data_IF_636885099250
#
_entry.id   IF_636885099250
#
_cell.length_a   1.000
_cell.length_b   1.000
_cell.length_c   1.000
_cell.angle_alpha   90.00
_cell.angle_beta   90.00
_cell.angle_gamma   90.00
#
_symmetry.space_group_name_H-M   'P 1'
#
loop_
_entity.id
_entity.type
_entity.pdbx_description
1 polymer ?
#
# COMPACT_ATOMS: atom_id res chain seq x y z
N UNK A 1 -30.06 -42.08 -8.75
CA UNK A 1 -30.21 -40.98 -7.27
C UNK A 1 -29.17 -41.19 -5.92
N UNK A 2 -28.85 -42.15 -5.53
CA UNK A 2 -27.98 -42.21 -4.44
C UNK A 2 -26.54 -42.41 -5.00
N UNK A 3 -26.03 -42.91 -6.41
CA UNK A 3 -24.81 -42.73 -6.61
C UNK A 3 -24.09 -41.22 -6.55
N UNK A 4 -25.02 -40.35 -7.37
CA UNK A 4 -25.14 -38.86 -8.02
C UNK A 4 -24.77 -38.16 -6.76
N UNK A 5 -25.25 -38.31 -5.49
CA UNK A 5 -25.18 -37.62 -4.34
C UNK A 5 -23.84 -38.10 -3.47
N UNK A 6 -23.17 -38.84 -3.48
CA UNK A 6 -22.08 -39.40 -3.26
C UNK A 6 -20.87 -38.80 -3.82
N UNK A 7 -20.95 -38.83 -5.33
CA UNK A 7 -20.07 -38.32 -5.79
C UNK A 7 -20.10 -37.31 -5.86
N UNK A 8 -20.56 -35.79 -5.92
CA UNK A 8 -21.51 -34.68 -5.89
C UNK A 8 -20.18 -34.48 -4.40
N UNK A 9 -20.87 -35.06 -3.01
CA UNK A 9 -20.13 -34.84 -1.57
C UNK A 9 -18.70 -35.52 -1.70
N UNK A 10 -18.49 -36.21 -2.44
CA UNK A 10 -16.90 -36.55 -2.21
C UNK A 10 -15.93 -35.25 -3.34
N UNK A 11 -16.91 -34.92 -4.30
CA UNK A 11 -16.17 -33.93 -5.33
C UNK A 11 -15.60 -32.80 -4.25
N UNK A 12 -16.87 -32.35 -3.20
CA UNK A 12 -16.61 -30.98 -2.12
C UNK A 12 -16.04 -31.58 -1.67
N UNK A 13 -16.03 -32.74 -0.80
CA UNK A 13 -14.69 -32.99 0.55
C UNK A 13 -13.11 -33.05 0.25
N UNK A 14 -13.32 -33.09 -1.39
CA UNK A 14 -11.90 -33.10 -2.39
C UNK A 14 -11.25 -31.89 -2.95
N UNK A 15 -12.44 -30.74 -2.87
CA UNK A 15 -12.09 -29.39 -3.26
C UNK A 15 -11.54 -28.87 -2.04
N UNK A 16 -12.36 -29.10 -0.66
CA UNK A 16 -12.51 -28.10 0.33
C UNK A 16 -10.83 -28.80 1.07
N UNK A 17 -10.18 -29.98 0.61
CA UNK A 17 -9.36 -30.80 1.07
C UNK A 17 -8.24 -30.16 0.18
N UNK A 18 -8.15 -29.90 -0.64
CA UNK A 18 -7.12 -29.05 -1.69
C UNK A 18 -7.14 -28.11 -1.67
N UNK A 19 -8.40 -26.74 -0.96
CA UNK A 19 -7.76 -25.79 -0.79
C UNK A 19 -7.36 -25.35 0.75
N UNK A 20 -7.52 -26.46 1.81
CA UNK A 20 -6.97 -26.45 3.06
C UNK A 20 -5.52 -26.54 2.89
N UNK A 21 -4.89 -27.52 1.72
CA UNK A 21 -3.88 -27.80 1.54
C UNK A 21 -2.58 -26.79 1.09
N UNK A 22 -3.50 -26.17 0.29
CA UNK A 22 -2.83 -25.02 -0.40
C UNK A 22 -2.80 -23.87 0.54
N UNK A 23 -3.95 -23.78 1.81
CA UNK A 23 -3.56 -22.47 2.52
C UNK A 23 -2.60 -22.74 3.06
N UNK A 24 -2.69 -24.05 4.15
CA UNK A 24 -1.41 -24.81 4.34
C UNK A 24 -0.21 -24.49 3.85
N UNK A 25 0.19 -24.86 3.12
CA UNK A 25 1.21 -24.75 2.05
C UNK A 25 1.62 -23.00 2.09
N UNK A 26 0.90 -22.39 1.33
CA UNK A 26 0.99 -20.90 1.51
C UNK A 26 1.31 -20.58 2.68
N UNK A 27 0.48 -21.04 4.02
CA UNK A 27 1.09 -20.24 5.38
C UNK A 27 2.29 -20.71 5.57
N UNK A 28 2.83 -21.79 5.60
CA UNK A 28 4.05 -22.57 5.65
C UNK A 28 5.01 -22.11 4.96
N UNK A 29 4.86 -21.86 3.75
CA UNK A 29 6.13 -20.86 3.01
C UNK A 29 6.44 -19.42 3.49
N UNK A 30 5.11 -18.85 3.85
CA UNK A 30 5.10 -17.64 4.32
C UNK A 30 6.01 -17.27 5.68
N UNK A 31 5.74 -18.34 6.48
CA UNK A 31 6.50 -18.50 7.91
C UNK A 31 7.63 -18.90 7.60
N UNK A 32 8.49 -19.49 6.84
CA UNK A 32 9.94 -20.11 6.35
C UNK A 32 10.22 -18.97 5.64
N UNK A 33 9.68 -18.28 4.73
CA UNK A 33 10.02 -17.01 4.60
C UNK A 33 10.54 -15.72 5.42
N UNK A 34 9.67 -15.47 6.45
CA UNK A 34 9.95 -14.63 7.60
C UNK A 34 10.65 -15.41 7.97
N UNK A 35 10.65 -16.33 8.92
CA UNK A 35 12.16 -16.87 9.95
C UNK A 35 13.36 -16.76 9.15
N UNK A 36 13.93 -16.70 8.22
CA UNK A 36 14.75 -16.65 7.71
C UNK A 36 15.78 -15.62 7.17
N UNK A 37 14.94 -13.94 7.35
CA UNK A 37 15.38 -12.98 6.70
C UNK A 37 15.99 -12.23 8.03
N UNK A 38 17.55 -11.96 7.39
CA UNK A 38 18.26 -10.91 8.08
C UNK A 38 18.02 -9.47 8.35
N UNK A 39 17.70 -9.52 9.20
CA UNK A 39 17.05 -7.83 9.95
C UNK A 39 18.30 -7.38 9.82
N UNK A 40 19.40 -7.96 10.32
CA UNK A 40 20.51 -6.81 10.26
C UNK A 40 21.24 -5.93 8.52
N UNK A 41 20.49 -6.85 7.62
CA UNK A 41 20.74 -6.47 6.29
C UNK A 41 19.19 -5.29 5.70
N UNK A 42 18.32 -5.81 6.79
CA UNK A 42 17.13 -4.34 6.36
C UNK A 42 16.78 -3.88 7.76
N UNK A 43 17.99 -3.19 8.28
CA UNK A 43 18.08 -2.36 9.15
C UNK A 43 17.30 -0.88 7.77
N UNK A 44 16.76 -0.01 8.46
CA UNK A 44 16.24 1.14 8.02
C UNK A 44 17.43 2.33 7.37
N UNK A 45 17.69 2.49 6.34
CA UNK A 45 18.85 3.58 5.80
C UNK A 45 17.60 4.63 4.98
N UNK A 46 18.41 5.76 5.30
CA UNK A 46 17.37 7.06 4.55
C UNK A 46 18.11 6.93 3.35
N UNK A 47 17.29 7.71 2.46
CA UNK A 47 17.94 7.71 1.36
C UNK A 47 18.68 8.50 0.82
N UNK A 48 19.91 8.15 -0.08
CA UNK A 48 20.85 8.92 -0.21
C UNK A 48 20.81 9.66 -1.70
N UNK A 49 21.56 11.01 -2.30
CA UNK A 49 21.54 11.48 -3.39
C UNK A 49 21.45 10.48 -4.45
N UNK A 50 20.66 10.64 -5.21
CA UNK A 50 20.56 9.70 -6.75
C UNK A 50 19.27 8.37 -6.49
N UNK A 51 19.15 8.06 -5.03
CA UNK A 51 17.95 7.48 -4.72
C UNK A 51 16.55 7.85 -5.43
N UNK A 52 15.96 6.87 -5.37
CA UNK A 52 14.38 7.46 -6.40
C UNK A 52 13.44 6.85 -5.21
N UNK A 53 12.28 7.43 -5.26
CA UNK A 53 11.17 7.08 -4.27
C UNK A 53 10.16 8.05 -5.04
N UNK A 54 8.71 7.29 -4.14
CA UNK A 54 7.71 7.30 -4.92
C UNK A 54 6.58 8.50 -3.80
N UNK A 55 5.52 8.52 -4.44
CA UNK A 55 4.31 9.02 -3.66
C UNK A 55 3.92 8.02 -2.67
N UNK A 56 4.01 6.69 -3.02
CA UNK A 56 3.33 5.69 -1.98
C UNK A 56 4.38 5.31 -0.79
N UNK A 57 4.39 5.65 0.51
CA UNK A 57 4.71 5.36 1.61
C UNK A 57 5.12 4.25 2.09
N UNK A 58 4.54 3.11 1.45
CA UNK A 58 4.87 2.03 1.67
C UNK A 58 5.89 1.22 0.76
N UNK A 59 5.97 1.94 -0.33
CA UNK A 59 6.94 1.47 -1.56
C UNK A 59 7.86 2.37 -1.04
N UNK A 60 8.33 3.36 -0.59
CA UNK A 60 9.51 3.72 0.22
C UNK A 60 10.03 2.95 1.22
N UNK A 61 9.11 2.81 2.57
CA UNK A 61 9.60 1.89 3.24
C UNK A 61 10.17 0.57 2.60
N UNK A 62 9.70 -0.39 1.89
CA UNK A 62 10.11 -1.49 1.37
C UNK A 62 12.02 -0.80 0.85
N UNK A 63 11.79 0.31 0.25
CA UNK A 63 13.37 1.05 -0.20
C UNK A 63 14.39 0.86 0.85
N UNK A 64 14.12 1.65 1.51
CA UNK A 64 14.66 2.32 2.85
C UNK A 64 14.77 0.76 3.64
N UNK A 65 14.18 -0.18 3.42
CA UNK A 65 14.72 -1.38 4.38
C UNK A 65 15.14 -2.41 3.52
N UNK A 66 15.56 -2.04 2.21
CA UNK A 66 16.05 -2.72 1.34
C UNK A 66 15.69 -4.34 1.16
N UNK A 67 13.93 -4.00 0.84
CA UNK A 67 12.95 -5.34 0.33
C UNK A 67 13.39 -5.14 -0.85
N UNK A 68 13.08 -3.78 -1.47
CA UNK A 68 13.03 -3.62 -2.84
C UNK A 68 14.55 -3.19 -3.13
N UNK A 69 14.80 -2.83 -4.24
CA UNK A 69 15.79 -2.30 -4.86
C UNK A 69 15.82 -0.42 -3.90
N UNK A 70 17.25 -0.94 -3.22
CA UNK A 70 17.40 0.43 -1.95
C UNK A 70 17.49 2.14 -3.13
N UNK A 71 17.95 1.89 -4.36
CA UNK A 71 17.88 3.17 -4.80
C UNK A 71 16.83 3.76 -5.60
N UNK A 72 15.80 2.78 -5.70
CA UNK A 72 14.46 2.88 -6.03
C UNK A 72 15.00 2.58 -7.59
N UNK A 73 15.17 1.53 -8.21
CA UNK A 73 15.63 1.36 -9.55
C UNK A 73 14.89 0.30 -10.21
N UNK A 74 15.06 -0.02 -11.21
CA UNK A 74 14.60 -1.27 -12.15
C UNK A 74 13.54 -2.10 -10.73
N UNK A 75 12.52 -1.70 -10.18
CA UNK A 75 11.22 -2.73 -9.46
C UNK A 75 10.71 -3.19 -10.95
N UNK A 76 10.34 -4.98 -10.50
CA UNK A 76 9.72 -5.58 -10.77
C UNK A 76 8.54 -5.92 -9.74
N UNK A 77 7.15 -6.40 -10.62
CA UNK A 77 6.00 -6.79 -10.23
C UNK A 77 5.95 -7.88 -9.08
N UNK A 78 7.05 -9.18 -9.27
CA UNK A 78 7.52 -10.21 -8.71
C UNK A 78 8.11 -9.74 -7.23
N UNK A 79 9.16 -8.70 -7.09
CA UNK A 79 9.84 -8.03 -6.13
C UNK A 79 9.15 -7.28 -5.24
N UNK A 80 7.60 -6.66 -5.36
CA UNK A 80 7.20 -5.88 -4.88
C UNK A 80 5.62 -7.06 -4.08
N UNK A 81 5.47 -7.74 -5.33
CA UNK A 81 4.79 -8.88 -4.58
C UNK A 81 5.53 -9.86 -3.47
N UNK A 82 6.60 -10.29 -3.55
CA UNK A 82 7.50 -10.70 -2.29
C UNK A 82 7.41 -9.79 -1.27
N UNK A 83 8.14 -8.69 -1.36
CA UNK A 83 8.74 -8.21 -0.19
C UNK A 83 6.66 -7.77 0.37
N UNK A 84 5.58 -7.26 -0.26
CA UNK A 84 4.53 -6.93 0.57
C UNK A 84 3.99 -8.08 1.49
N UNK A 85 4.27 -9.30 1.03
CA UNK A 85 3.91 -10.75 1.40
C UNK A 85 4.43 -10.67 2.75
N UNK A 86 5.72 -10.54 2.67
CA UNK A 86 6.67 -10.68 3.75
C UNK A 86 6.69 -9.43 4.54
N UNK A 87 6.90 -8.51 4.26
CA UNK A 87 6.72 -7.43 5.76
C UNK A 87 5.34 -6.76 6.06
N UNK A 88 4.33 -6.70 4.90
CA UNK A 88 3.45 -6.21 5.31
C UNK A 88 2.18 -7.68 4.93
N UNK A 89 2.47 -8.35 5.05
CA UNK A 89 1.53 -9.80 5.75
C UNK A 89 0.09 -9.48 4.40
N UNK A 90 0.79 -8.64 3.09
CA UNK A 90 -0.28 -8.45 2.60
C UNK A 90 -0.01 -9.22 0.68
N UNK A 91 -0.14 -10.78 0.86
CA UNK A 91 0.20 -11.25 -0.56
C UNK A 91 -0.51 -10.84 -1.70
N UNK A 92 0.04 -11.37 -2.52
CA UNK A 92 -0.86 -10.79 -4.04
C UNK A 92 -2.14 -11.15 -4.19
N UNK A 93 -2.84 -10.54 -4.43
CA UNK A 93 -4.27 -10.62 -4.60
C UNK A 93 -4.76 -9.65 -5.76
N UNK A 94 -5.71 -9.76 -6.58
CA UNK A 94 -6.39 -9.30 -7.77
C UNK A 94 -6.37 -7.31 -8.07
N UNK A 95 -6.15 -6.96 -6.73
CA UNK A 95 -6.15 -5.73 -6.35
C UNK A 95 -4.90 -5.43 -6.60
N UNK A 96 -3.82 -5.94 -5.60
CA UNK A 96 -2.31 -5.29 -5.29
C UNK A 96 -1.58 -5.65 -7.19
N UNK A 97 -1.95 -7.01 -7.71
CA UNK A 97 -1.70 -6.90 -9.41
C UNK A 97 -2.34 -6.24 -10.08
N UNK A 98 -3.50 -5.85 -10.07
CA UNK A 98 -3.84 -3.78 -10.84
C UNK A 98 -3.12 -2.64 -10.68
N UNK A 99 -3.20 -2.98 -9.15
CA UNK A 99 -2.31 -1.44 -9.02
C UNK A 99 -0.36 -1.71 -9.51
N UNK A 100 -0.50 -2.53 -9.72
CA UNK A 100 1.17 -3.07 -9.98
C UNK A 100 1.59 -3.03 -11.55
N UNK A 101 0.24 -3.42 -12.33
CA UNK A 101 0.00 -3.42 -13.56
C UNK A 101 -0.22 -2.00 -14.09
N UNK A 102 -0.81 -1.39 -13.86
CA UNK A 102 -0.92 0.71 -13.71
C UNK A 102 0.73 1.00 -13.45
N UNK A 103 1.36 0.82 -12.26
CA UNK A 103 2.65 1.29 -12.29
C UNK A 103 3.55 0.98 -13.53
N UNK A 104 3.33 0.05 -14.10
CA UNK A 104 4.06 -0.30 -15.77
C UNK A 104 3.75 0.65 -16.77
N UNK A 105 2.51 1.51 -16.49
CA UNK A 105 2.20 2.56 -17.39
C UNK A 105 2.66 3.58 -17.05
N UNK A 106 3.50 3.43 -16.35
CA UNK A 106 3.83 4.84 -15.27
C UNK A 106 5.46 5.12 -16.64
N UNK A 107 5.88 4.46 -17.17
CA UNK A 107 7.55 3.83 -17.50
C UNK A 107 7.15 3.52 -19.01
N UNK A 108 8.30 3.80 -19.59
CA UNK A 108 8.22 2.82 -21.14
C UNK A 108 9.75 1.58 -21.25
N UNK A 109 10.05 1.09 -20.04
CA UNK A 109 10.66 0.12 -19.49
C UNK A 109 9.71 -0.80 -19.76
N UNK A 110 10.30 -2.43 -20.43
CA UNK A 110 9.43 -3.63 -20.51
C UNK A 110 8.42 -4.07 -19.57
N UNK A 111 9.68 -4.16 -18.60
CA UNK A 111 8.22 -5.15 -17.05
C UNK A 111 9.62 -4.35 -15.81
N UNK A 112 9.89 -3.14 -15.96
CA UNK A 112 9.63 -2.91 -14.44
C UNK A 112 9.67 -1.17 -14.34
N UNK A 113 9.72 -0.84 -13.39
CA UNK A 113 9.44 0.95 -12.85
C UNK A 113 10.36 1.29 -12.11
N UNK A 114 10.70 3.01 -12.16
CA UNK A 114 11.53 3.33 -11.10
C UNK A 114 10.95 3.90 -10.04
N UNK A 115 10.67 3.89 -8.66
CA UNK A 115 9.97 4.68 -7.86
C UNK A 115 9.51 6.06 -8.25
N UNK A 116 9.92 7.03 -8.49
CA UNK A 116 9.69 7.82 -9.18
C UNK A 116 9.05 8.23 -10.21
N UNK A 117 8.98 7.09 -11.09
CA UNK A 117 7.98 6.77 -12.39
C UNK A 117 6.54 6.91 -11.74
N UNK A 118 6.12 6.55 -10.60
CA UNK A 118 5.17 6.37 -9.89
C UNK A 118 4.38 7.77 -9.17
N UNK A 119 5.06 8.97 -9.45
CA UNK A 119 4.34 10.15 -9.59
C UNK A 119 3.58 10.88 -10.81
N UNK A 120 3.75 9.58 -11.84
CA UNK A 120 2.93 10.06 -13.33
C UNK A 120 1.09 10.55 -12.74
N UNK A 121 1.12 11.33 -12.51
CA UNK A 121 -0.49 11.87 -12.74
C UNK A 121 -1.09 11.31 -13.29
N UNK A 122 -2.16 10.74 -12.67
CA UNK A 122 -3.22 10.60 -13.42
C UNK A 122 -3.71 9.16 -13.63
N UNK A 123 -2.73 8.41 -13.73
CA UNK A 123 -2.79 6.70 -13.47
C UNK A 123 -2.88 5.90 -11.79
N UNK A 124 -2.14 6.06 -11.45
CA UNK A 124 -2.32 5.52 -10.09
C UNK A 124 -2.04 6.76 -8.76
N UNK A 125 -1.54 7.91 -9.09
CA UNK A 125 -1.12 9.45 -8.62
C UNK A 125 -2.28 9.76 -8.34
N UNK A 126 -2.80 10.51 -7.49
CA UNK A 126 -4.01 11.74 -7.57
C UNK A 126 -4.13 12.38 -6.67
N UNK A 127 -4.56 13.62 -6.87
CA UNK A 127 -5.12 14.62 -6.13
C UNK A 127 -5.97 13.85 -4.23
N UNK A 128 -6.15 14.98 -4.35
CA UNK A 128 -6.30 14.97 -2.39
C UNK A 128 -5.96 14.09 -1.97
N UNK A 129 -4.45 13.65 -1.89
CA UNK A 129 -3.80 12.94 -1.27
C UNK A 129 -3.62 13.62 0.38
N UNK A 130 -3.26 12.14 1.03
CA UNK A 130 -3.16 12.44 2.63
C UNK A 130 -1.79 13.15 3.46
N UNK A 131 -0.42 12.85 2.03
CA UNK A 131 0.92 14.15 2.26
C UNK A 131 1.20 14.51 1.70
N UNK A 132 0.97 14.10 0.12
CA UNK A 132 1.62 15.16 -0.96
C UNK A 132 0.69 15.88 -1.43
N UNK A 133 1.24 16.78 -2.46
CA UNK A 133 0.36 18.07 -2.66
C UNK A 133 0.07 17.75 -4.05
N UNK A 134 -1.17 18.00 -4.21
CA UNK A 134 -2.11 17.54 -5.62
C UNK A 134 -1.29 18.47 -6.81
N UNK A 135 -1.00 17.65 -8.15
CA UNK A 135 -0.73 17.71 -8.88
C UNK A 135 -0.38 19.33 -9.49
N UNK A 136 -1.24 19.74 -9.77
CA UNK A 136 -1.68 21.00 -9.93
C UNK A 136 -1.24 22.15 -9.10
N UNK A 137 -1.08 21.81 -7.79
CA UNK A 137 -0.37 23.02 -6.60
C UNK A 137 0.86 22.91 -6.82
N UNK A 138 1.75 21.70 -6.94
CA UNK A 138 3.07 21.63 -7.34
C UNK A 138 3.70 20.40 -6.84
N UNK A 139 4.57 19.95 -5.79
CA UNK A 139 4.93 18.51 -5.56
C UNK A 139 4.38 17.11 -4.96
N UNK A 140 3.83 16.36 -6.28
CA UNK A 140 3.15 15.14 -5.86
C UNK A 140 4.00 13.92 -5.00
N UNK A 141 4.63 14.59 -5.38
CA UNK A 141 5.98 13.32 -4.85
C UNK A 141 6.43 13.07 -3.68
N UNK A 142 6.85 14.09 -2.71
CA UNK A 142 7.22 14.45 -1.63
C UNK A 142 6.46 14.21 -0.05
N UNK A 143 6.84 13.99 0.52
CA UNK A 143 6.48 14.25 2.11
C UNK A 143 6.21 15.85 2.09
N UNK A 144 4.78 16.28 2.63
CA UNK A 144 4.77 17.68 2.88
C UNK A 144 4.05 17.48 4.30
N UNK A 145 4.35 17.84 5.17
CA UNK A 145 4.05 18.25 6.90
C UNK A 145 2.64 18.98 6.54
N UNK A 146 2.65 19.82 5.59
CA UNK A 146 1.58 21.04 5.88
C UNK A 146 0.24 20.10 5.27
N UNK A 147 -0.13 19.41 4.27
CA UNK A 147 -0.50 18.49 3.79
C UNK A 147 -1.13 17.66 4.57
N UNK A 148 0.13 16.69 5.48
CA UNK A 148 -0.35 15.78 6.39
C UNK A 148 -0.74 16.15 7.56
N UNK A 149 -0.77 17.62 8.25
CA UNK A 149 -1.34 17.71 9.37
C UNK A 149 -2.59 17.43 9.56
N UNK A 150 -3.78 17.45 8.73
CA UNK A 150 -5.26 16.66 8.17
C UNK A 150 -4.98 15.60 9.16
N UNK A 151 -4.34 14.71 8.67
CA UNK A 151 -4.13 13.47 8.89
C UNK A 151 -3.94 13.68 11.07
N UNK A 152 -1.81 14.19 10.84
CA UNK A 152 -1.47 14.49 11.63
C UNK A 152 -2.02 15.11 13.69
N UNK A 153 -3.24 15.68 13.15
CA UNK A 153 -4.08 16.25 14.22
C UNK A 153 -5.36 15.72 14.54
N UNK A 154 -5.37 14.68 13.67
CA UNK A 154 -7.20 14.34 13.46
C UNK A 154 -7.17 13.32 15.00
N UNK A 155 -7.99 12.95 15.62
CA UNK A 155 -8.90 12.17 16.02
C UNK A 155 -8.23 12.61 17.77
N UNK A 156 -8.54 13.75 18.06
CA UNK A 156 -7.86 14.23 19.45
C UNK A 156 -8.42 14.14 20.80
N UNK A 157 -7.58 13.71 21.58
CA UNK A 157 -7.66 12.91 22.80
C UNK A 157 -7.53 11.57 22.63
N UNK A 158 -6.87 10.67 21.77
CA UNK A 158 -6.82 9.86 21.55
C UNK A 158 -5.16 9.43 20.60
N UNK A 159 -4.17 8.77 20.81
CA UNK A 159 -3.26 7.81 20.33
C UNK A 159 -3.27 7.37 19.09
N UNK A 160 -4.49 6.52 18.75
CA UNK A 160 -4.92 6.15 17.54
C UNK A 160 -5.32 6.97 16.96
N UNK A 161 -4.83 6.39 15.19
CA UNK A 161 -5.79 6.49 13.99
C UNK A 161 -6.84 5.35 13.90
N UNK A 162 -8.08 5.70 13.62
CA UNK A 162 -9.24 4.36 12.96
C UNK A 162 -10.25 4.83 11.76
N UNK A 163 -11.13 3.79 11.81
CA UNK A 163 -11.64 4.31 10.12
C UNK A 163 -12.22 5.38 10.53
N UNK A 164 -13.13 5.74 11.23
CA UNK A 164 -14.14 6.94 11.56
C UNK A 164 -12.93 8.18 11.36
N UNK A 165 -12.08 8.38 12.11
CA UNK A 165 -11.32 9.80 12.15
C UNK A 165 -10.16 9.96 10.64
N UNK A 166 -9.86 8.61 10.26
CA UNK A 166 -9.26 8.23 8.93
C UNK A 166 -10.40 8.86 7.53
N UNK A 167 -11.48 8.58 7.87
CA UNK A 167 -12.80 8.76 7.25
C UNK A 167 -12.87 10.18 7.03
N UNK A 168 -13.04 11.08 7.97
CA UNK A 168 -13.27 12.35 8.25
C UNK A 168 -11.78 13.47 7.89
N UNK A 169 -10.32 12.73 7.57
CA UNK A 169 -9.67 13.31 7.42
C UNK A 169 -9.41 13.17 5.80
N UNK A 170 -10.22 12.33 5.02
CA UNK A 170 -10.35 11.85 3.31
C UNK A 170 -11.33 12.90 2.96
N UNK A 171 -12.49 13.15 3.70
CA UNK A 171 -13.46 14.38 3.55
C UNK A 171 -13.10 15.59 3.79
N UNK A 172 -12.48 15.88 4.50
CA UNK A 172 -11.45 17.05 4.65
C UNK A 172 -9.92 17.58 3.66
N UNK A 173 -9.71 16.66 3.28
CA UNK A 173 -8.57 16.87 2.31
C UNK A 173 -9.18 16.87 0.86
N UNK A 174 -10.36 16.39 0.50
CA UNK A 174 -10.99 16.51 -0.82
C UNK A 174 -12.09 17.95 -0.76
N UNK A 175 -12.33 18.07 0.62
CA UNK A 175 -12.64 19.78 0.56
C UNK A 175 -11.79 20.65 0.26
N UNK A 176 -10.51 20.74 1.02
CA UNK A 176 -9.51 21.29 0.78
C UNK A 176 -8.96 21.31 -0.56
N UNK A 177 -8.84 20.15 -1.18
CA UNK A 177 -8.30 20.39 -2.56
C UNK A 177 -9.68 20.92 -3.76
N UNK A 178 -11.02 20.87 -3.35
CA UNK A 178 -11.90 21.43 -4.43
C UNK A 178 -12.02 22.95 -4.33
N UNK A 179 -11.47 23.46 -2.62
CA UNK A 179 -11.06 25.22 -3.03
C UNK A 179 -10.10 25.63 -3.41
N UNK A 180 -9.14 24.72 -3.24
CA UNK A 180 -7.54 25.18 -3.59
C UNK A 180 -7.05 24.49 -4.65
N UNK A 181 -7.61 23.74 -5.64
CA UNK A 181 -7.38 23.00 -6.87
C UNK A 181 -8.09 23.24 -7.62
N UNK A 182 -8.27 23.91 -8.66
CA UNK A 182 -9.20 24.14 -9.72
C UNK A 182 -8.96 23.28 -11.03
N UNK A 183 -7.90 22.39 -11.01
CA UNK A 183 -7.67 21.24 -11.73
C UNK A 183 -8.34 20.18 -11.30
N UNK A 184 -8.36 19.98 -9.70
CA UNK A 184 -9.06 19.12 -9.08
C UNK A 184 -9.62 17.48 -10.12
N UNK A 185 -8.56 16.78 -10.09
CA UNK A 185 -9.59 15.51 -10.26
C UNK A 185 -9.94 13.91 -9.15
N UNK A 186 -11.05 14.08 -9.13
CA UNK A 186 -11.83 12.85 -8.11
C UNK A 186 -12.85 12.69 -8.74
N UNK A 187 -12.59 11.56 -9.34
CA UNK A 187 -13.97 10.64 -10.09
C UNK A 187 -13.76 9.71 -8.75
N UNK A 188 -14.59 8.49 -9.31
CA UNK A 188 -14.89 7.14 -8.49
C UNK A 188 -13.45 6.42 -8.33
N UNK A 189 -12.73 6.63 -8.87
CA UNK A 189 -11.21 6.06 -9.02
C UNK A 189 -10.25 6.69 -8.25
N UNK A 190 -10.36 7.44 -8.26
CA UNK A 190 -9.81 8.67 -7.09
C UNK A 190 -10.39 8.19 -5.66
N UNK A 191 -11.31 8.20 -5.64
CA UNK A 191 -12.42 7.40 -4.36
C UNK A 191 -11.77 6.66 -3.96
N UNK A 192 -11.83 5.45 -4.94
CA UNK A 192 -11.32 4.50 -4.08
C UNK A 192 -10.00 4.23 -3.70
N UNK A 193 -9.16 4.51 -4.83
CA UNK A 193 -7.58 4.68 -4.58
C UNK A 193 -7.67 4.98 -3.07
N UNK A 194 -7.81 6.08 -2.41
CA UNK A 194 -8.20 6.84 -1.34
C UNK A 194 -8.65 6.39 0.01
N UNK A 195 -9.83 5.65 -0.52
CA UNK A 195 -10.13 4.76 0.62
C UNK A 195 -9.16 3.38 1.13
N UNK A 196 -8.49 2.58 -0.75
CA UNK A 196 -7.65 1.48 -0.37
C UNK A 196 -6.34 1.62 0.48
N UNK A 197 -5.76 3.04 0.22
CA UNK A 197 -5.04 3.92 0.88
C UNK A 197 -4.82 3.78 2.19
N UNK A 198 -5.73 4.27 2.63
CA UNK A 198 -6.32 4.68 4.35
C UNK A 198 -6.31 2.95 4.71
N UNK A 199 -7.14 2.20 4.16
CA UNK A 199 -7.00 1.34 4.48
C UNK A 199 -5.86 -0.20 5.00
N UNK A 200 -5.05 0.22 3.69
CA UNK A 200 -3.68 -0.15 3.64
C UNK A 200 -3.21 0.22 4.95
N UNK A 201 -2.88 1.95 5.24
CA UNK A 201 -2.13 2.11 6.70
C UNK A 201 -2.50 1.80 8.05
N UNK A 202 -3.80 1.67 8.09
CA UNK A 202 -4.39 1.52 9.05
C UNK A 202 -4.55 0.03 9.41
N UNK A 203 -4.21 -0.75 8.33
CA UNK A 203 -3.87 -2.30 8.63
C UNK A 203 -2.28 -2.81 8.46
N UNK A 204 -1.57 -2.30 8.00
CA UNK A 204 -0.02 -2.66 7.90
C UNK A 204 0.14 -2.08 9.41
N UNK A 205 0.06 -1.04 9.51
CA UNK A 205 0.43 -0.28 11.06
C UNK A 205 -0.37 -0.70 11.97
N UNK A 206 -1.23 -1.49 12.44
CA UNK A 206 -2.27 -1.31 12.86
C UNK A 206 -2.67 -2.60 12.96
N UNK A 207 -4.19 -3.14 13.65
CA UNK A 207 -4.22 -4.34 13.67
C UNK A 207 -5.70 -4.57 12.38
N UNK A 208 -5.36 -5.59 11.56
CA UNK A 208 -6.31 -5.21 10.37
C UNK A 208 -7.71 -5.56 10.20
N UNK A 209 -8.19 -6.50 11.71
CA UNK A 209 -9.57 -6.56 12.15
C UNK A 209 -10.52 -5.42 12.46
N UNK A 210 -9.69 -4.38 13.08
CA UNK A 210 -10.36 -3.38 13.56
C UNK A 210 -10.17 -1.94 13.05
N UNK A 211 -8.88 -2.12 12.47
CA UNK A 211 -9.03 -1.07 11.58
C UNK A 211 -8.31 0.46 12.38
N UNK A 212 -7.71 -0.04 13.33
CA UNK A 212 -6.91 0.96 14.57
C UNK A 212 -5.32 0.80 14.38
N UNK A 213 -4.99 2.10 13.81
CA UNK A 213 -3.27 1.97 14.38
C UNK A 213 -2.79 2.72 15.20
N UNK A 214 -1.77 2.50 15.87
CA UNK A 214 -0.99 3.86 16.81
C UNK A 214 -0.62 5.00 15.88
N UNK A 215 -0.91 6.40 16.09
CA UNK A 215 -0.50 7.51 15.51
C UNK A 215 1.17 7.50 15.01
N UNK A 216 1.84 7.03 16.50
CA UNK A 216 3.33 7.27 16.58
C UNK A 216 3.42 6.10 15.17
N UNK A 217 3.22 5.06 14.75
CA UNK A 217 3.64 4.18 13.83
C UNK A 217 2.73 4.92 11.90
N UNK A 218 2.33 5.24 12.58
CA UNK A 218 2.02 5.88 10.95
C UNK A 218 2.23 7.01 10.62
N UNK A 219 2.46 7.73 11.87
CA UNK A 219 3.98 8.99 11.45
C UNK A 219 4.96 8.99 11.11
N UNK A 220 5.42 7.86 11.57
CA UNK A 220 6.86 7.51 11.28
C UNK A 220 6.64 6.79 10.09
N UNK A 221 5.62 6.34 9.44
CA UNK A 221 5.78 5.31 8.24
C UNK A 221 5.79 6.61 7.44
N UNK A 222 5.13 7.74 7.60
CA UNK A 222 4.73 8.68 6.16
C UNK A 222 5.91 9.43 6.22
N UNK A 223 6.41 10.01 7.64
CA UNK A 223 7.51 10.85 7.56
C UNK A 223 8.88 10.45 7.63
N UNK A 224 9.36 9.32 7.52
CA UNK A 224 11.06 8.74 7.52
C UNK A 224 11.06 7.95 6.39
#
# INVERSE_FOLDING_TARGET
MLLSLLLVNLALVLLSCSTQVMLTSQMLQHTDAFDNIDWNYHRWIAPGEGDLRSPCPGMNTLANHGFISRDGKNITIPMVLKAADVVYNNPADPVMNLALKLALLTTDAPDSFTLDDLKLHGTIEHDASISRLDYALGNNLHFNSTVFSTLSESNPGFDVYNTTSVGQVLEERLALAKKENAELVNTIKERQSQLLEASLFLSVMGDPRTGVAPKRFVQIFFSE
#
